data_IF_287023285583
#
_entry.id   IF_287023285583
#
_cell.length_a   1.000
_cell.length_b   1.000
_cell.length_c   1.000
_cell.angle_alpha   90.00
_cell.angle_beta   90.00
_cell.angle_gamma   90.00
#
_symmetry.space_group_name_H-M   'P 1'
#
loop_
_entity.id
_entity.type
_entity.pdbx_description
1 polymer ?
#
# COMPACT_ATOMS: atom_id res chain seq x y z
N UNK A 1 12.91 3.65 -13.64
CA UNK A 1 12.51 3.94 -12.40
C UNK A 1 11.72 2.50 -12.06
N UNK A 2 11.87 2.33 -10.65
CA UNK A 2 11.60 1.17 -10.29
C UNK A 2 10.06 1.23 -9.42
N UNK A 3 9.34 0.44 -9.14
CA UNK A 3 8.22 0.64 -8.51
C UNK A 3 8.68 -0.45 -7.37
N UNK A 4 7.96 0.30 -5.74
CA UNK A 4 7.66 -0.13 -4.71
C UNK A 4 6.66 -0.06 -3.79
N UNK A 5 6.49 -1.02 -3.23
CA UNK A 5 4.95 -1.52 -2.17
C UNK A 5 5.99 -0.88 -1.27
N UNK A 6 4.78 -0.06 -0.44
CA UNK A 6 4.75 0.54 0.78
C UNK A 6 3.94 0.08 1.49
N UNK A 7 3.83 -0.75 2.24
CA UNK A 7 2.60 -1.74 3.28
C UNK A 7 2.63 -1.23 5.09
N UNK A 8 1.48 -1.70 5.28
CA UNK A 8 1.19 -1.95 6.83
C UNK A 8 0.24 -3.09 7.10
N UNK A 9 0.68 -4.02 8.44
CA UNK A 9 -0.23 -4.73 8.25
C UNK A 9 -1.34 -4.79 8.93
N UNK A 10 -2.75 -5.15 8.76
CA UNK A 10 -3.72 -5.32 9.55
C UNK A 10 -3.66 -5.55 11.13
N UNK A 11 -4.09 -4.15 12.04
CA UNK A 11 -3.79 -3.71 13.03
C UNK A 11 -3.01 -2.69 13.50
N UNK A 12 -1.90 -2.32 12.53
CA UNK A 12 -1.03 -1.52 12.60
C UNK A 12 -1.20 -0.25 13.44
N UNK A 13 -2.43 0.32 13.09
CA UNK A 13 -3.03 1.65 13.29
C UNK A 13 -4.21 1.91 14.41
N UNK A 14 -4.34 0.40 15.30
CA UNK A 14 -5.16 0.17 16.33
C UNK A 14 -5.36 0.77 17.51
N UNK A 15 -3.59 1.45 17.47
CA UNK A 15 -3.47 2.26 18.89
C UNK A 15 -3.84 3.74 18.45
N UNK A 16 -4.13 3.91 17.36
CA UNK A 16 -5.01 5.37 17.03
C UNK A 16 -6.31 6.00 17.66
N UNK A 17 -6.38 6.55 18.46
CA UNK A 17 -7.85 6.73 19.04
C UNK A 17 -8.87 7.55 17.89
N UNK A 18 -9.72 7.02 18.35
CA UNK A 18 -11.18 7.60 17.30
C UNK A 18 -11.64 8.44 17.02
N UNK A 19 -11.24 9.67 17.67
CA UNK A 19 -11.59 10.95 17.40
C UNK A 19 -10.05 11.46 16.94
N UNK A 20 -9.23 11.00 16.59
CA UNK A 20 -7.84 11.38 15.92
C UNK A 20 -8.01 11.01 14.26
N UNK A 21 -8.88 10.11 13.69
CA UNK A 21 -9.02 9.86 12.56
C UNK A 21 -9.38 10.65 11.13
N UNK A 22 -9.76 12.16 11.71
CA UNK A 22 -9.90 13.04 11.04
C UNK A 22 -8.76 14.05 10.19
N UNK A 23 -7.66 13.86 11.33
CA UNK A 23 -6.75 14.16 11.23
C UNK A 23 -5.40 13.41 10.60
N UNK A 24 -5.09 11.91 11.05
CA UNK A 24 -4.35 11.12 10.70
C UNK A 24 -5.21 10.94 8.78
N UNK A 25 -6.38 10.57 8.63
CA UNK A 25 -6.78 10.96 7.35
C UNK A 25 -6.22 12.10 6.31
N UNK A 26 -6.27 13.59 6.97
CA UNK A 26 -5.46 15.03 6.55
C UNK A 26 -4.61 14.79 6.20
N UNK A 27 -3.59 14.62 7.19
CA UNK A 27 -2.18 14.09 7.26
C UNK A 27 -1.40 13.11 6.51
N UNK A 28 -2.02 12.23 6.35
CA UNK A 28 -1.74 10.84 5.41
C UNK A 28 -2.49 11.72 3.46
N UNK A 29 -3.44 12.44 3.66
CA UNK A 29 -3.73 12.96 1.84
C UNK A 29 -2.77 13.51 1.54
N UNK A 30 -2.11 14.42 2.88
CA UNK A 30 -1.60 15.56 2.08
C UNK A 30 0.10 14.96 1.73
N UNK A 31 0.09 14.12 2.50
CA UNK A 31 1.47 13.06 1.60
C UNK A 31 1.04 12.82 0.10
N UNK A 32 0.15 11.81 0.56
CA UNK A 32 -0.59 11.42 -1.09
C UNK A 32 -0.31 12.98 -1.94
N UNK A 33 -1.03 13.87 -1.86
CA UNK A 33 -0.90 14.97 -2.48
C UNK A 33 0.67 15.34 -3.24
N UNK A 34 1.57 15.81 -2.09
CA UNK A 34 2.75 15.62 -2.31
C UNK A 34 3.37 14.77 -3.61
N UNK A 35 3.43 13.51 -3.15
CA UNK A 35 3.57 12.06 -3.82
C UNK A 35 3.43 12.70 -5.37
N UNK A 36 1.92 12.93 -5.37
CA UNK A 36 1.42 13.41 -6.77
C UNK A 36 1.76 14.39 -7.81
N UNK A 37 1.85 15.31 -7.08
CA UNK A 37 2.59 16.23 -7.22
C UNK A 37 4.05 16.42 -7.85
N UNK A 38 4.76 15.62 -6.96
CA UNK A 38 5.93 14.97 -8.00
C UNK A 38 5.85 14.29 -8.54
N UNK A 39 5.13 13.35 -8.93
CA UNK A 39 5.11 12.65 -10.29
C UNK A 39 5.27 10.85 -9.98
N UNK A 40 5.37 10.75 -8.51
CA UNK A 40 5.86 9.54 -7.94
C UNK A 40 4.60 8.35 -7.70
N UNK A 41 3.48 9.33 -7.66
CA UNK A 41 2.50 8.40 -7.15
C UNK A 41 1.71 7.54 -8.38
N UNK A 42 1.63 6.46 -7.78
CA UNK A 42 0.85 5.01 -8.68
C UNK A 42 -0.36 5.10 -8.44
N UNK A 43 -0.54 4.14 -7.14
CA UNK A 43 -1.79 4.01 -6.67
C UNK A 43 -1.73 3.43 -4.90
N UNK A 44 -2.70 3.95 -4.42
CA UNK A 44 -2.91 3.19 -2.91
C UNK A 44 -4.26 2.85 -2.80
N UNK A 45 -4.37 2.21 -0.98
CA UNK A 45 -5.64 1.91 -0.88
C UNK A 45 -5.27 1.40 0.60
N UNK A 46 -6.62 1.70 1.63
CA UNK A 46 -6.91 0.90 2.41
C UNK A 46 -7.96 -0.69 2.17
N UNK A 47 -7.36 -1.66 2.94
CA UNK A 47 -7.93 -3.01 2.72
C UNK A 47 -9.07 -3.38 3.87
N UNK A 48 -10.32 -3.50 3.63
CA UNK A 48 -11.14 -4.27 4.69
C UNK A 48 -10.61 -5.08 5.60
N UNK A 49 -11.09 -5.13 6.98
CA UNK A 49 -10.80 -6.12 7.78
C UNK A 49 -11.48 -7.07 7.38
N UNK A 50 -10.88 -8.55 7.67
CA UNK A 50 -11.78 -9.42 7.55
C UNK A 50 -12.82 -10.01 6.47
N UNK A 51 -12.85 -8.93 5.48
CA UNK A 51 -12.92 -9.25 3.72
C UNK A 51 -12.63 -9.52 3.04
N UNK A 52 -12.27 -10.83 3.07
CA UNK A 52 -11.52 -11.62 2.14
C UNK A 52 -12.16 -12.66 1.22
N UNK A 53 -11.75 -13.45 -0.17
CA UNK A 53 -12.59 -14.17 -0.47
C UNK A 53 -10.60 -14.76 -1.90
N UNK A 54 -10.86 -16.22 -1.44
CA UNK A 54 -9.35 -16.62 -1.55
C UNK A 54 -10.25 -17.13 -3.08
N UNK A 55 -9.87 -17.11 -4.32
CA UNK A 55 -9.98 -17.75 -5.93
C UNK A 55 -8.78 -19.01 -6.06
N UNK A 56 -9.47 -19.96 -6.28
CA UNK A 56 -8.65 -21.31 -6.50
C UNK A 56 -8.13 -21.11 -8.30
N UNK A 57 -7.04 -22.39 -8.05
CA UNK A 57 -6.72 -22.40 -9.65
C UNK A 57 -7.31 -23.08 -10.34
N UNK A 58 -8.10 -23.45 -10.12
CA UNK A 58 -9.61 -24.33 -10.87
C UNK A 58 -11.13 -23.12 -10.68
N UNK A 59 -10.62 -21.97 -10.19
CA UNK A 59 -11.52 -21.21 -9.89
C UNK A 59 -13.04 -21.03 -8.44
N UNK A 60 -12.52 -22.42 -8.00
CA UNK A 60 -13.70 -22.11 -6.71
C UNK A 60 -13.11 -21.26 -5.66
N UNK A 61 -14.30 -20.68 -5.14
CA UNK A 61 -13.90 -19.31 -4.30
C UNK A 61 -14.67 -19.64 -2.98
N UNK A 62 -13.76 -19.39 -1.65
CA UNK A 62 -13.90 -19.60 -0.13
C UNK A 62 -13.69 -18.36 -0.08
N UNK A 63 -14.55 -18.27 1.36
CA UNK A 63 -13.99 -17.11 2.44
C UNK A 63 -12.32 -17.17 2.87
N UNK A 64 -11.82 -16.16 3.23
CA UNK A 64 -10.61 -15.95 3.26
C UNK A 64 -10.76 -15.29 5.13
N UNK A 65 -10.12 -15.39 5.69
CA UNK A 65 -8.70 -15.74 5.87
C UNK A 65 -8.23 -16.80 5.83
N UNK A 66 -7.07 -17.68 5.27
CA UNK A 66 -6.29 -19.20 5.38
C UNK A 66 -4.76 -18.62 6.06
N UNK A 67 -4.61 -19.54 7.09
CA UNK A 67 -5.58 -20.28 8.57
C UNK A 67 -5.15 -18.56 9.38
N UNK A 68 -5.54 -19.02 10.37
CA UNK A 68 -6.35 -17.84 11.58
C UNK A 68 -4.70 -16.89 11.90
N UNK A 69 -4.06 -17.10 11.85
CA UNK A 69 -2.18 -16.81 12.39
C UNK A 69 -1.13 -15.86 11.33
N UNK A 70 -1.73 -15.47 10.10
CA UNK A 70 -1.06 -14.45 9.67
C UNK A 70 -1.25 -12.77 9.65
N UNK A 71 0.14 -12.01 9.77
CA UNK A 71 -0.46 -11.02 9.47
C UNK A 71 -0.64 -10.58 7.50
N UNK A 72 -1.98 -10.02 7.96
CA UNK A 72 -2.30 -9.74 6.58
C UNK A 72 -2.04 -8.12 6.41
N UNK A 73 -1.96 -7.66 4.79
CA UNK A 73 -2.11 -6.27 4.41
C UNK A 73 -3.14 -5.79 5.19
N UNK A 74 -2.66 -4.65 5.91
CA UNK A 74 -4.44 -3.59 6.53
C UNK A 74 -4.10 -2.59 5.29
N UNK A 75 -3.03 -1.69 4.41
CA UNK A 75 -3.14 -1.16 3.43
C UNK A 75 -1.70 -1.23 3.08
N UNK A 76 -2.13 -0.17 2.05
CA UNK A 76 -0.66 0.43 0.75
C UNK A 76 -0.70 1.38 0.05
N UNK A 77 0.53 1.75 0.02
CA UNK A 77 0.70 2.36 -1.50
C UNK A 77 1.72 1.65 -2.53
N UNK A 78 1.71 2.47 -3.92
CA UNK A 78 2.83 2.13 -4.78
C UNK A 78 3.22 3.49 -5.26
N UNK A 79 4.65 3.47 -5.37
CA UNK A 79 5.62 4.77 -5.98
C UNK A 79 6.50 4.20 -6.88
N UNK A 80 6.51 5.20 -8.09
CA UNK A 80 7.78 4.86 -8.94
C UNK A 80 8.62 5.91 -8.47
N UNK A 81 10.07 5.38 -8.42
CA UNK A 81 10.83 5.99 -8.16
C UNK A 81 12.34 6.00 -8.50
N UNK A 82 13.66 6.51 -8.84
CA UNK A 82 14.20 6.46 -9.15
C UNK A 82 15.72 5.35 -8.59
N UNK A 83 15.07 5.51 -7.24
CA UNK A 83 15.70 4.56 -6.08
C UNK A 83 15.33 4.18 -5.26
N UNK A 84 15.86 3.09 -4.54
CA UNK A 84 15.46 2.25 -3.08
C UNK A 84 15.24 4.23 -1.98
N UNK A 85 16.06 4.44 -2.03
CA UNK A 85 16.84 5.52 -1.20
C UNK A 85 15.26 6.59 -1.12
N UNK A 86 14.73 6.79 -2.40
CA UNK A 86 13.80 7.78 -2.64
C UNK A 86 12.62 7.13 -2.18
N UNK A 87 12.61 5.45 -2.12
CA UNK A 87 11.07 5.24 -1.54
C UNK A 87 10.79 4.93 -0.54
N UNK A 88 11.90 4.81 0.29
CA UNK A 88 11.98 5.05 1.77
C UNK A 88 11.85 6.31 2.23
N UNK A 89 12.35 6.99 1.74
CA UNK A 89 11.92 8.79 1.95
C UNK A 89 10.31 8.88 1.95
N UNK A 90 9.88 8.67 0.86
CA UNK A 90 8.81 8.42 0.82
C UNK A 90 7.74 7.86 1.66
N UNK A 91 8.16 6.25 2.26
CA UNK A 91 7.97 5.65 3.09
C UNK A 91 7.90 6.10 4.22
N UNK A 92 8.83 6.83 4.78
CA UNK A 92 9.20 7.63 6.17
C UNK A 92 7.65 8.97 6.25
N UNK A 93 7.32 9.18 5.46
CA UNK A 93 6.62 10.47 5.23
C UNK A 93 5.20 10.26 5.20
N UNK A 94 4.81 8.86 4.45
CA UNK A 94 3.62 7.89 5.09
C UNK A 94 3.66 7.61 6.06
N UNK A 95 4.54 6.82 6.87
CA UNK A 95 4.01 6.49 7.97
C UNK A 95 4.44 7.61 8.74
N UNK A 96 4.57 8.72 8.86
CA UNK A 96 4.24 9.66 9.80
C UNK A 96 2.61 10.27 9.22
N UNK A 97 2.79 10.55 8.17
CA UNK A 97 0.72 10.78 7.89
C UNK A 97 0.27 9.76 8.45
N UNK A 98 0.25 8.13 8.29
CA UNK A 98 -0.74 6.77 8.69
C UNK A 98 -0.26 6.85 10.25
N UNK A 99 0.74 7.44 10.89
CA UNK A 99 0.83 7.26 12.10
C UNK A 99 1.41 5.72 12.41
N UNK A 100 1.94 5.22 10.96
CA UNK A 100 2.38 3.98 11.97
C UNK A 100 3.18 2.74 10.67
N UNK A 101 4.18 2.24 11.40
CA UNK A 101 5.52 1.35 10.37
C UNK A 101 4.86 0.95 8.98
N UNK A 102 5.67 1.66 8.37
CA UNK A 102 5.47 0.68 6.68
C UNK A 102 6.82 -0.29 6.53
N UNK A 103 6.27 -0.96 5.63
CA UNK A 103 7.53 -1.82 5.39
C UNK A 103 7.32 -1.54 3.76
N UNK A 104 8.50 -1.70 3.49
CA UNK A 104 9.13 -1.12 1.93
C UNK A 104 9.91 -2.55 0.99
N UNK A 105 9.40 -2.68 -0.19
CA UNK A 105 9.81 -3.60 -0.91
C UNK A 105 9.44 -3.11 -2.19
N UNK A 106 10.57 -3.97 -3.39
CA UNK A 106 10.36 -3.64 -4.57
C UNK A 106 9.67 -4.45 -5.29
N UNK A 107 8.92 -3.85 -6.42
CA UNK A 107 7.95 -4.18 -7.00
C UNK A 107 8.68 -4.95 -8.52
N UNK A 108 9.13 -6.71 -8.73
CA UNK A 108 9.68 -7.32 -9.49
C UNK A 108 9.28 -6.21 -10.97
N UNK A 109 10.08 -6.22 -12.07
CA UNK A 109 9.05 -5.73 -13.22
C UNK A 109 9.04 -6.81 -14.03
N UNK A 110 7.63 -6.15 -14.75
CA UNK A 110 6.80 -6.98 -15.61
C UNK A 110 7.21 -5.90 -16.79
N UNK A 111 7.85 -6.60 -18.22
CA UNK A 111 7.93 -5.57 -18.98
C UNK A 111 6.80 -6.00 -20.15
N UNK A 112 6.31 -7.42 -19.75
CA UNK A 112 5.47 -7.58 -21.02
C UNK A 112 3.93 -6.83 -20.64
N UNK A 113 3.64 -6.69 -19.59
CA UNK A 113 2.23 -6.05 -19.21
C UNK A 113 2.34 -4.51 -19.23
N UNK A 114 3.97 -4.11 -18.81
CA UNK A 114 3.97 -2.40 -18.72
C UNK A 114 3.65 -2.01 -20.26
N UNK A 115 4.35 -3.06 -21.75
CA UNK A 115 4.58 -2.99 -23.08
C UNK A 115 2.79 -2.78 -23.14
N UNK A 116 2.39 -3.77 -22.59
CA UNK A 116 0.95 -3.80 -22.93
C UNK A 116 -0.08 -2.39 -22.30
N UNK A 117 0.02 -1.82 -21.37
CA UNK A 117 -0.16 -1.06 -20.78
C UNK A 117 0.04 0.34 -21.93
N UNK A 118 1.18 0.64 -22.16
CA UNK A 118 1.88 1.40 -23.02
C UNK A 118 1.27 1.88 -24.77
N UNK A 119 0.82 0.71 -24.97
CA UNK A 119 -0.37 0.53 -26.28
C UNK A 119 -1.24 1.23 -26.33
N UNK A 120 -2.43 1.64 -24.99
CA UNK A 120 -3.21 1.92 -24.92
C UNK A 120 -3.66 3.13 -24.55
#
# INVERSE_FOLDING_TARGET
>A
MARYLISFNDGAMDHIPDEDWPAVGAESHAVMREAVEAGVWVFAGGLERQRASVVGTDGVVTDGPYPETKEVVGGFAVVEVASREEALAWAAKIAAGCRCAQEVRELMPDSETDAFLAGR
#
